data_IF_136840781493
#
_entry.id   IF_136840781493
#
_cell.length_a   1.000
_cell.length_b   1.000
_cell.length_c   1.000
_cell.angle_alpha   90.00
_cell.angle_beta   90.00
_cell.angle_gamma   90.00
#
_symmetry.space_group_name_H-M   'P 1'
#
loop_
_entity.id
_entity.type
_entity.pdbx_description
1 polymer ?
#
# COMPACT_ATOMS: atom_id res chain seq x y z
N UNK A 1 23.94 19.05 -10.90
CA UNK A 1 23.60 17.65 -9.33
C UNK A 1 23.42 16.65 -10.85
N UNK A 2 24.16 15.72 -9.75
CA UNK A 2 23.91 14.36 -11.15
C UNK A 2 22.84 13.62 -10.84
N UNK A 3 22.43 12.66 -11.96
CA UNK A 3 21.19 11.96 -11.26
C UNK A 3 20.78 11.22 -10.30
N UNK A 4 21.75 10.60 -10.33
CA UNK A 4 21.86 10.29 -8.43
C UNK A 4 21.50 10.78 -7.57
N UNK A 5 22.25 12.00 -7.11
CA UNK A 5 22.17 13.07 -6.19
C UNK A 5 20.17 13.38 -6.72
N UNK A 6 19.88 13.97 -7.88
CA UNK A 6 18.25 13.84 -7.81
C UNK A 6 17.52 12.76 -7.22
N UNK A 7 17.70 11.63 -7.84
CA UNK A 7 16.64 10.22 -7.49
C UNK A 7 17.02 10.38 -5.60
N UNK A 8 18.23 10.28 -4.99
CA UNK A 8 18.72 10.41 -3.23
C UNK A 8 17.71 11.17 -2.92
N UNK A 9 17.43 13.32 -3.33
CA UNK A 9 16.58 13.69 -3.20
C UNK A 9 15.34 13.67 -2.60
N UNK A 10 14.78 13.36 -4.13
CA UNK A 10 13.19 12.69 -4.49
C UNK A 10 13.12 11.60 -3.57
N UNK A 11 13.82 10.51 -3.34
CA UNK A 11 13.45 9.58 -2.34
C UNK A 11 13.29 9.82 -0.61
N UNK A 12 14.18 10.57 -0.30
CA UNK A 12 14.09 11.35 0.83
C UNK A 12 12.68 12.46 1.34
N UNK A 13 12.60 13.33 0.06
CA UNK A 13 11.50 14.14 0.26
C UNK A 13 10.14 13.05 0.36
N UNK A 14 9.99 12.28 -0.31
CA UNK A 14 8.61 11.20 -0.33
C UNK A 14 8.86 9.74 0.58
N UNK A 15 9.72 9.61 1.44
CA UNK A 15 10.13 8.51 1.89
C UNK A 15 8.65 7.61 2.64
N UNK A 16 7.92 8.77 3.13
CA UNK A 16 6.59 8.27 3.57
C UNK A 16 5.40 7.55 2.37
N UNK A 17 5.52 8.00 0.99
CA UNK A 17 4.86 7.58 0.12
C UNK A 17 5.85 5.72 0.26
N UNK A 18 6.42 5.26 0.27
CA UNK A 18 7.27 4.01 0.05
C UNK A 18 7.04 3.36 1.31
N UNK A 19 7.00 4.17 2.72
CA UNK A 19 6.72 3.62 3.64
C UNK A 19 5.16 2.68 3.57
N UNK A 20 4.17 3.49 3.41
CA UNK A 20 2.77 3.55 3.78
C UNK A 20 2.80 2.56 2.64
N UNK A 21 3.12 2.81 1.23
CA UNK A 21 2.52 1.15 0.36
C UNK A 21 3.30 0.11 1.14
N UNK A 22 4.51 0.05 1.37
CA UNK A 22 4.74 -0.69 1.52
C UNK A 22 4.44 -1.50 2.63
N UNK A 23 3.94 -0.43 3.76
CA UNK A 23 3.15 -1.32 4.93
C UNK A 23 1.48 -1.52 4.57
N UNK A 24 0.96 -1.00 3.59
CA UNK A 24 -0.41 -1.24 2.97
C UNK A 24 -0.14 -3.14 2.49
N UNK A 25 0.59 -3.43 1.85
CA UNK A 25 1.01 -4.52 1.47
C UNK A 25 1.35 -5.83 2.14
N UNK A 26 2.11 -5.51 3.58
CA UNK A 26 3.30 -6.40 3.80
C UNK A 26 2.54 -6.27 5.78
N UNK A 27 2.85 -7.95 6.54
CA UNK A 27 2.74 -7.98 7.42
C UNK A 27 3.80 -8.04 8.15
N UNK A 28 4.81 -8.71 8.19
CA UNK A 28 6.27 -8.59 8.89
C UNK A 28 7.19 -7.26 8.71
N UNK A 29 7.88 -6.77 9.62
CA UNK A 29 8.95 -5.53 9.39
C UNK A 29 9.68 -6.14 8.34
N UNK A 30 10.58 -7.43 7.91
CA UNK A 30 11.49 -7.85 7.13
C UNK A 30 10.44 -7.52 6.04
N UNK A 31 9.25 -8.71 5.49
CA UNK A 31 8.72 -8.01 4.68
C UNK A 31 8.58 -6.85 3.93
N UNK A 32 8.38 -6.04 4.83
CA UNK A 32 8.11 -4.41 4.84
C UNK A 32 9.14 -3.99 3.95
N UNK A 33 10.07 -4.51 4.62
CA UNK A 33 12.17 -3.84 4.72
C UNK A 33 12.59 -4.17 2.99
N UNK A 34 11.87 -5.40 3.59
CA UNK A 34 11.86 -6.34 1.87
C UNK A 34 11.51 -5.08 0.06
N UNK A 35 10.32 -5.26 0.64
CA UNK A 35 9.31 -4.15 -0.18
C UNK A 35 9.81 -2.70 -0.64
N UNK A 36 10.37 -2.08 0.75
CA UNK A 36 10.49 -1.04 0.74
C UNK A 36 11.59 -0.68 -0.62
N UNK A 37 12.29 -1.55 -0.30
CA UNK A 37 13.94 -2.00 -1.17
C UNK A 37 13.26 -2.06 -2.73
N UNK A 38 12.79 -2.98 -3.24
CA UNK A 38 12.47 -3.76 -4.21
C UNK A 38 11.68 -1.83 -5.13
N UNK A 39 10.83 -1.40 -3.91
CA UNK A 39 10.12 -0.15 -4.28
C UNK A 39 11.23 0.98 -5.08
N UNK A 40 12.08 1.14 -4.20
CA UNK A 40 13.14 2.17 -4.36
C UNK A 40 13.96 1.69 -5.85
N UNK A 41 14.28 0.26 -5.61
CA UNK A 41 15.34 -0.17 -6.97
C UNK A 41 14.06 0.06 -8.24
N UNK A 42 13.22 -0.31 -8.21
CA UNK A 42 11.96 -0.06 -9.45
C UNK A 42 11.65 0.96 -9.44
N UNK A 43 11.74 1.96 -8.85
CA UNK A 43 12.01 3.63 -8.76
C UNK A 43 13.08 4.14 -9.61
N UNK A 44 14.32 4.15 -9.14
CA UNK A 44 15.81 4.10 -9.90
C UNK A 44 15.70 4.46 -10.97
N UNK A 45 15.16 2.28 -11.45
CA UNK A 45 15.83 2.10 -12.87
C UNK A 45 14.67 2.92 -13.86
N UNK A 46 13.70 3.33 -13.05
CA UNK A 46 12.62 4.18 -13.88
C UNK A 46 12.63 5.59 -14.01
N UNK A 47 13.29 5.86 -13.05
CA UNK A 47 13.92 7.48 -12.80
C UNK A 47 14.10 8.35 -14.44
N UNK A 48 15.23 7.86 -14.63
CA UNK A 48 15.17 8.59 -16.29
C UNK A 48 14.37 8.18 -17.32
N UNK A 49 13.46 7.73 -17.55
CA UNK A 49 12.53 7.53 -17.99
C UNK A 49 11.18 8.47 -17.33
N UNK A 50 11.21 9.24 -16.43
CA UNK A 50 9.99 10.08 -15.80
C UNK A 50 9.94 11.67 -17.15
N UNK A 51 8.62 11.65 -17.73
CA UNK A 51 8.93 12.13 -18.09
C UNK A 51 7.83 14.14 -17.92
N UNK A 52 7.29 13.73 -16.78
CA UNK A 52 6.93 15.03 -15.82
C UNK A 52 5.69 15.32 -16.21
N UNK A 53 4.96 14.56 -16.98
CA UNK A 53 3.20 14.44 -17.62
C UNK A 53 2.53 14.59 -16.24
N UNK A 54 2.83 13.86 -14.97
CA UNK A 54 1.94 14.22 -13.85
C UNK A 54 2.64 14.58 -13.06
N UNK A 55 2.25 14.93 -11.59
CA UNK A 55 2.89 14.86 -10.18
C UNK A 55 4.24 13.98 -10.06
N UNK A 56 4.97 14.43 -9.51
CA UNK A 56 6.05 13.33 -9.04
C UNK A 56 5.67 12.04 -8.42
N UNK A 57 4.97 12.37 -7.26
CA UNK A 57 4.36 11.82 -6.31
C UNK A 57 3.24 10.64 -7.18
N UNK A 58 2.36 10.89 -7.77
CA UNK A 58 1.72 10.42 -8.82
C UNK A 58 2.10 9.05 -9.38
N UNK A 59 3.31 9.51 -10.33
CA UNK A 59 4.53 8.77 -11.20
C UNK A 59 4.73 7.45 -9.97
N UNK A 60 5.23 8.46 -8.35
CA UNK A 60 6.20 7.20 -7.49
C UNK A 60 5.08 6.38 -7.06
N UNK A 61 3.54 6.83 -6.77
CA UNK A 61 2.82 6.03 -6.52
C UNK A 61 2.43 4.49 -7.59
N UNK A 62 2.50 4.62 -8.62
CA UNK A 62 2.09 4.47 -9.63
C UNK A 62 3.14 3.03 -9.41
N UNK A 63 4.76 3.18 -9.46
CA UNK A 63 5.85 2.21 -9.90
C UNK A 63 5.41 1.69 -8.57
N UNK A 64 5.45 2.48 -7.28
CA UNK A 64 5.52 1.67 -5.80
C UNK A 64 4.35 1.13 -5.74
N UNK A 65 2.59 1.13 -6.34
CA UNK A 65 1.90 0.05 -6.10
C UNK A 65 1.46 -1.31 -7.12
N UNK A 66 2.38 -0.57 -8.18
CA UNK A 66 2.63 -1.89 -9.29
C UNK A 66 3.78 -2.67 -8.70
N UNK A 67 4.90 -2.44 -8.48
CA UNK A 67 5.83 -3.15 -7.59
C UNK A 67 4.92 -3.91 -6.55
N UNK A 68 4.31 -3.23 -5.62
CA UNK A 68 4.16 -4.15 -3.99
C UNK A 68 3.07 -4.99 -4.33
N UNK A 69 1.65 -4.66 -5.95
CA UNK A 69 1.24 -5.78 -5.91
C UNK A 69 2.09 -7.32 -7.12
N UNK A 70 2.91 -6.82 -7.62
CA UNK A 70 3.89 -8.15 -8.52
C UNK A 70 4.35 -8.71 -7.48
N UNK A 71 5.26 -7.69 -6.36
CA UNK A 71 5.87 -8.75 -5.73
C UNK A 71 5.23 -9.70 -4.70
N UNK A 72 3.98 -9.47 -4.35
CA UNK A 72 3.40 -10.25 -3.27
C UNK A 72 2.53 -11.20 -4.78
N UNK A 73 2.11 -11.27 -5.68
CA UNK A 73 1.97 -12.11 -6.70
C UNK A 73 3.21 -13.30 -6.95
N UNK A 74 4.12 -12.78 -6.88
CA UNK A 74 5.34 -13.85 -6.54
C UNK A 74 5.79 -14.58 -5.35
N UNK A 75 5.24 -13.95 -4.50
CA UNK A 75 5.45 -14.51 -3.12
C UNK A 75 4.71 -15.35 -2.99
N UNK A 76 2.97 -14.80 -3.35
CA UNK A 76 2.45 -16.16 -3.19
C UNK A 76 2.11 -17.48 -3.95
N UNK A 77 3.11 -17.18 -4.94
CA UNK A 77 2.90 -17.90 -5.98
C UNK A 77 4.69 -18.97 -5.79
N UNK A 78 5.41 -19.10 -4.63
CA UNK A 78 6.33 -19.46 -4.39
C UNK A 78 6.48 -20.31 -3.13
N UNK A 79 5.29 -19.51 -2.58
CA UNK A 79 5.24 -20.34 -1.23
C UNK A 79 4.14 -21.09 -0.92
N UNK A 80 5.10 -22.46 -1.50
CA UNK A 80 4.16 -23.52 -0.90
C UNK A 80 5.09 -24.18 0.38
N UNK A 81 4.97 -23.47 1.39
CA UNK A 81 5.61 -23.91 2.56
C UNK A 81 4.71 -24.03 4.02
N UNK A 82 4.58 -24.93 3.86
CA UNK A 82 3.38 -25.11 5.46
C UNK A 82 4.03 -23.76 6.32
N UNK A 83 3.36 -23.23 6.93
CA UNK A 83 3.52 -22.48 8.19
C UNK A 83 3.80 -23.49 9.43
N UNK A 84 4.94 -23.10 9.72
CA UNK A 84 5.33 -23.22 10.82
C UNK A 84 4.63 -22.26 12.15
N UNK A 85 3.34 -23.18 12.94
CA UNK A 85 3.31 -22.43 13.84
C UNK A 85 4.31 -21.33 14.72
N UNK A 86 4.42 -20.49 14.78
CA UNK A 86 5.23 -19.69 15.29
C UNK A 86 3.85 -18.33 16.05
N UNK A 87 3.63 -19.12 17.54
CA UNK A 87 3.11 -17.87 18.34
C UNK A 87 3.90 -17.19 18.53
N UNK A 88 3.45 -15.75 17.86
CA UNK A 88 3.47 -14.41 17.94
C UNK A 88 2.91 -13.78 18.89
N UNK A 89 3.41 -14.21 20.62
CA UNK A 89 3.63 -13.34 21.16
C UNK A 89 3.28 -11.69 20.51
N UNK A 90 2.51 -10.92 20.51
CA UNK A 90 2.21 -9.02 20.46
C UNK A 90 2.21 -8.78 22.07
N UNK A 91 3.22 -8.63 22.77
CA UNK A 91 3.41 -7.51 23.64
C UNK A 91 2.00 -6.86 23.98
N UNK A 92 1.21 -6.76 24.77
CA UNK A 92 -0.01 -5.66 25.40
C UNK A 92 0.50 -4.97 26.06
N UNK A 93 0.88 -4.17 25.91
CA UNK A 93 1.06 -2.69 26.83
C UNK A 93 -0.34 -1.69 27.23
N UNK A 94 -0.90 -2.25 28.59
CA UNK A 94 -2.02 -1.63 28.89
C UNK A 94 -2.25 0.04 28.71
N UNK A 95 -3.04 0.41 27.71
CA UNK A 95 -3.40 2.19 26.79
C UNK A 95 -4.56 1.68 26.41
N UNK A 96 -5.51 3.27 26.18
CA UNK A 96 -6.65 3.29 25.70
C UNK A 96 -7.62 2.13 25.05
N UNK A 97 -8.34 1.24 25.53
CA UNK A 97 -8.53 -0.25 24.54
C UNK A 97 -9.31 0.07 23.51
N UNK A 98 -10.33 1.21 23.37
CA UNK A 98 -11.92 1.22 22.24
C UNK A 98 -11.33 1.43 20.98
N UNK A 99 -10.70 2.95 20.63
CA UNK A 99 -10.21 3.34 19.18
C UNK A 99 -8.65 2.67 19.01
N UNK A 100 -8.00 2.47 19.36
CA UNK A 100 -7.01 1.28 18.98
C UNK A 100 -7.41 0.09 18.19
N UNK A 101 -8.20 -0.61 19.17
CA UNK A 101 -8.54 -2.02 18.81
C UNK A 101 -9.12 -1.87 17.64
N UNK A 102 -9.84 -0.57 16.95
CA UNK A 102 -11.58 -0.67 15.96
C UNK A 102 -10.20 -0.05 14.99
N UNK A 103 -9.17 0.32 15.09
CA UNK A 103 -7.94 1.42 14.15
C UNK A 103 -7.23 -0.64 13.96
N UNK A 104 -6.58 -1.21 14.71
CA UNK A 104 -6.29 -2.40 14.15
C UNK A 104 -7.42 -3.48 13.44
N UNK A 105 -8.84 -4.02 13.84
CA UNK A 105 -9.59 -4.30 13.07
C UNK A 105 -9.77 -3.51 11.96
N UNK A 106 -10.07 -2.45 11.57
CA UNK A 106 -10.06 -1.55 10.30
C UNK A 106 -8.69 -2.08 9.35
N UNK A 107 -7.84 -1.81 9.98
CA UNK A 107 -6.50 -1.94 9.02
C UNK A 107 -6.61 -3.80 8.87
N UNK A 108 -7.00 -4.65 9.70
CA UNK A 108 -6.68 -6.22 10.10
C UNK A 108 -8.13 -6.78 8.06
N UNK A 109 -9.53 -6.09 8.20
CA UNK A 109 -10.25 -5.63 7.11
C UNK A 109 -9.83 -5.35 5.92
N UNK A 110 -9.06 -4.22 6.01
CA UNK A 110 -8.63 -3.72 4.50
C UNK A 110 -7.42 -4.65 4.43
N UNK A 111 -6.54 -5.58 4.82
CA UNK A 111 -5.80 -6.62 4.29
C UNK A 111 -6.53 -7.94 3.85
N UNK A 112 -7.75 -8.29 4.14
CA UNK A 112 -8.78 -8.56 3.06
C UNK A 112 -9.25 -8.40 1.95
N UNK A 113 -8.50 -7.11 1.57
CA UNK A 113 -9.39 -6.52 0.54
C UNK A 113 -8.40 -7.50 -0.40
N UNK A 114 -9.10 -6.92 -1.68
CA UNK A 114 -8.22 -7.38 -2.88
C UNK A 114 -6.67 -6.57 -3.07
N UNK A 115 -6.20 -6.96 -4.06
CA UNK A 115 -4.90 -5.92 -3.69
C UNK A 115 -5.04 -4.93 -4.58
N UNK A 116 -5.87 -4.62 -5.82
CA UNK A 116 -5.99 -3.54 -6.52
C UNK A 116 -6.60 -2.53 -5.28
N UNK A 117 -8.04 -3.14 -4.68
CA UNK A 117 -8.87 -2.40 -3.75
C UNK A 117 -7.83 -1.62 -2.51
N UNK A 118 -6.68 -2.33 -2.06
CA UNK A 118 -6.28 -1.47 -1.09
C UNK A 118 -5.44 -0.72 -1.43
N UNK A 119 -4.98 -0.74 -2.76
CA UNK A 119 -4.05 0.15 -3.64
C UNK A 119 -5.44 1.94 -3.84
N UNK A 120 -6.37 1.56 -4.02
CA UNK A 120 -7.65 2.38 -3.85
C UNK A 120 -7.59 3.40 -2.87
N UNK A 121 -8.20 2.33 -1.84
CA UNK A 121 -8.45 3.08 -0.53
C UNK A 121 -7.06 3.45 0.26
N UNK A 122 -5.71 3.37 0.17
CA UNK A 122 -4.58 4.10 0.25
C UNK A 122 -4.59 5.56 -0.05
N UNK A 123 -4.91 5.33 -1.54
CA UNK A 123 -4.52 6.76 -2.33
C UNK A 123 -6.02 7.51 -2.11
N UNK A 124 -6.66 6.81 -2.01
CA UNK A 124 -8.45 7.56 -1.41
C UNK A 124 -7.90 8.51 0.19
N UNK A 125 -7.59 7.37 1.14
CA UNK A 125 -6.92 8.18 2.54
C UNK A 125 -5.82 9.08 2.67
N UNK A 126 -5.15 8.96 1.80
CA UNK A 126 -4.24 10.19 0.75
C UNK A 126 -4.43 11.36 0.27
N UNK A 127 -6.04 11.17 0.51
CA UNK A 127 -6.81 12.97 -0.38
C UNK A 127 -6.51 12.62 -1.95
N UNK A 128 -6.02 11.76 -2.57
CA UNK A 128 -6.41 11.53 -4.42
C UNK A 128 -7.68 12.32 -4.41
N UNK A 129 -8.22 12.73 -5.32
CA UNK A 129 -9.08 12.94 -6.62
C UNK A 129 -9.46 11.69 -7.33
N UNK A 130 -10.41 11.19 -7.56
CA UNK A 130 -10.91 10.01 -8.30
C UNK A 130 -10.30 9.55 -9.65
N UNK A 131 -9.74 10.95 -10.20
CA UNK A 131 -8.93 11.03 -11.08
C UNK A 131 -7.69 10.64 -11.43
N UNK A 132 -6.99 10.96 -10.20
CA UNK A 132 -5.73 10.79 -9.87
C UNK A 132 -5.36 9.62 -9.71
N UNK A 133 -6.40 8.76 -8.84
CA UNK A 133 -6.42 7.55 -8.61
C UNK A 133 -6.99 6.39 -9.31
N UNK A 134 -7.39 7.23 -10.88
CA UNK A 134 -7.51 6.42 -11.80
C UNK A 134 -6.20 6.35 -12.68
N UNK A 135 -5.78 7.33 -12.29
CA UNK A 135 -4.51 7.57 -13.93
C UNK A 135 -3.56 6.56 -12.75
N UNK A 136 -3.54 6.97 -11.78
CA UNK A 136 -2.49 6.07 -11.02
C UNK A 136 -2.45 4.50 -11.21
N UNK A 137 -3.49 3.97 -10.66
CA UNK A 137 -4.06 2.64 -10.53
C UNK A 137 -4.57 1.85 -12.08
N UNK A 138 -4.62 2.80 -12.85
CA UNK A 138 -5.02 2.33 -14.32
C UNK A 138 -6.21 1.80 -14.85
N UNK A 139 -7.30 2.54 -14.32
CA UNK A 139 -8.94 1.87 -14.06
C UNK A 139 -9.50 3.14 -14.68
N UNK A 140 -10.84 3.28 -14.62
CA UNK A 140 -11.91 4.91 -15.24
C UNK A 140 -11.97 5.11 -13.83
N UNK A 141 -12.30 6.66 -13.67
CA UNK A 141 -12.90 7.34 -12.65
C UNK A 141 -13.89 7.06 -12.07
N UNK A 142 -14.85 6.13 -12.84
CA UNK A 142 -15.99 5.84 -12.56
C UNK A 142 -16.19 4.71 -11.66
N UNK A 143 -15.00 3.52 -12.11
CA UNK A 143 -14.89 2.52 -11.38
C UNK A 143 -14.27 2.51 -10.28
N UNK A 144 -13.18 3.37 -10.23
CA UNK A 144 -12.78 4.02 -9.05
C UNK A 144 -13.66 4.31 -7.78
N UNK A 145 -14.73 5.16 -8.61
CA UNK A 145 -16.17 5.62 -7.38
C UNK A 145 -16.94 4.02 -6.91
N UNK A 146 -17.32 3.28 -7.83
CA UNK A 146 -17.69 2.11 -7.67
C UNK A 146 -16.88 1.07 -6.94
N UNK A 147 -16.04 1.15 -6.89
CA UNK A 147 -14.88 0.16 -5.86
C UNK A 147 -15.21 1.15 -4.20
N UNK A 148 -14.61 2.24 -4.40
CA UNK A 148 -14.48 2.61 -3.51
C UNK A 148 -15.98 2.54 -2.47
N UNK A 149 -17.54 3.08 -3.03
CA UNK A 149 -18.51 2.36 -2.13
C UNK A 149 -18.63 0.96 -1.80
N UNK A 150 -17.86 0.20 -2.55
CA UNK A 150 -18.12 -1.21 -2.43
C UNK A 150 -16.74 -1.47 -1.52
N UNK A 151 -15.87 -0.56 -1.37
CA UNK A 151 -14.89 -1.19 -0.32
C UNK A 151 -15.28 -0.90 0.63
N UNK A 152 -15.90 0.58 1.09
CA UNK A 152 -16.90 1.25 2.37
C UNK A 152 -17.88 0.33 2.82
N UNK A 153 -19.12 0.07 1.99
CA UNK A 153 -19.95 -0.94 2.53
C UNK A 153 -19.46 -2.62 2.61
N UNK A 154 -18.45 -2.93 2.38
CA UNK A 154 -17.51 -4.42 3.15
C UNK A 154 -17.10 -4.14 4.25
N UNK A 155 -16.12 -2.67 4.49
CA UNK A 155 -15.69 -2.05 5.95
C UNK A 155 -16.40 -2.36 6.69
N UNK A 156 -18.42 -1.63 6.44
CA UNK A 156 -19.02 -1.30 7.14
C UNK A 156 -19.36 -2.87 7.56
N UNK A 157 -20.02 -3.57 7.16
CA UNK A 157 -20.80 -4.96 7.14
C UNK A 157 -19.78 -5.33 8.38
N UNK A 158 -18.54 -5.48 7.93
CA UNK A 158 -17.14 -6.56 8.66
C UNK A 158 -17.35 -5.93 9.76
N UNK A 159 -17.10 -4.76 10.23
CA UNK A 159 -16.91 -3.81 11.23
C UNK A 159 -18.45 -3.82 12.28
N UNK A 160 -19.56 -3.87 11.58
CA UNK A 160 -21.03 -4.24 12.45
C UNK A 160 -21.49 -5.62 13.06
N UNK A 161 -20.40 -6.56 11.98
CA UNK A 161 -20.82 -7.87 12.28
C UNK A 161 -20.10 -8.53 13.81
N UNK A 162 -19.54 -8.00 15.10
CA UNK A 162 -19.27 -8.22 15.90
C UNK A 162 -20.24 -8.71 16.86
N UNK A 163 -20.87 -9.42 17.44
CA UNK A 163 -21.61 -9.33 18.81
C UNK A 163 -20.65 -8.99 19.77
#
# INVERSE_FOLDING_TARGET
MDLQDQFTSVIKENKGLIFKVAAMYTNSPDDRNDLQQEIVYQLWKSFGSFKQDSKLSTWMYRVALNTAISYLRQTKRRVSTIPLELDADRLAEDYDKTEEEQIQQMYAQIQMLHLLDRGIILLFLEGKKYEEIASIIGITPSNVGTRISRIKEKLRTQLVKQP
#
